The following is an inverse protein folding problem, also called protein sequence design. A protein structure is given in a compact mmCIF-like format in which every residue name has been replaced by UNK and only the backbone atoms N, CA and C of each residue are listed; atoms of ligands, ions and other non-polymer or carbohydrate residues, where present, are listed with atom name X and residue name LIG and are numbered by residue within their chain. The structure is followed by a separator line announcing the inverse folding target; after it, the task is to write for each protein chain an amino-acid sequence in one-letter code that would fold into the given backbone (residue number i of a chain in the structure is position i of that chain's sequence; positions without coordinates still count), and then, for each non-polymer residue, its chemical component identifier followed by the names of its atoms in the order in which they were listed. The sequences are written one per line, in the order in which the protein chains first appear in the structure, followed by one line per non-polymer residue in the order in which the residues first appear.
data_IF_750500875444
#
_entry.id   IF_750500875444
#
_cell.length_a   1.000
_cell.length_b   1.000
_cell.length_c   1.000
_cell.angle_alpha   90.00
_cell.angle_beta   90.00
_cell.angle_gamma   90.00
#
_symmetry.space_group_name_H-M   'P 1'
#
loop_
_entity.id
_entity.type
_entity.pdbx_description
1 polymer ?
#
# COMPACT_ATOMS: atom_id res chain seq x y z
N UNK A 1 -24.98 -32.01 48.78
CA UNK A 1 -23.90 -31.57 48.07
C UNK A 1 -23.19 -32.04 46.94
N UNK A 2 -22.91 -33.33 46.67
CA UNK A 2 -22.36 -34.16 45.81
C UNK A 2 -23.50 -34.10 44.46
N UNK A 3 -24.68 -34.42 44.76
CA UNK A 3 -25.70 -35.08 43.77
C UNK A 3 -26.10 -34.04 42.84
N UNK A 4 -26.07 -32.85 43.10
CA UNK A 4 -26.20 -31.86 42.92
C UNK A 4 -25.71 -30.89 41.67
N UNK A 5 -24.32 -31.29 41.93
CA UNK A 5 -23.37 -30.63 41.23
C UNK A 5 -22.55 -31.59 40.12
N UNK A 6 -23.10 -33.28 40.39
CA UNK A 6 -23.11 -34.26 39.57
C UNK A 6 -24.31 -34.14 38.73
N UNK A 7 -25.26 -33.27 38.55
CA UNK A 7 -26.44 -33.28 37.86
C UNK A 7 -25.98 -32.08 36.78
N UNK A 8 -25.75 -31.12 37.71
CA UNK A 8 -25.18 -29.89 36.89
C UNK A 8 -23.96 -30.21 35.35
N UNK A 9 -22.80 -30.56 36.20
CA UNK A 9 -22.22 -31.08 35.11
C UNK A 9 -22.78 -32.44 34.13
N UNK A 10 -23.42 -33.06 34.53
CA UNK A 10 -24.32 -34.15 33.37
C UNK A 10 -25.21 -33.04 31.81
N UNK A 11 -25.80 -31.86 33.05
CA UNK A 11 -26.39 -31.07 31.84
C UNK A 11 -25.22 -30.31 30.94
N UNK A 12 -24.58 -29.98 32.07
CA UNK A 12 -23.42 -29.11 30.91
C UNK A 12 -22.30 -29.79 30.17
N UNK A 13 -22.43 -31.24 29.92
CA UNK A 13 -22.33 -31.64 29.37
C UNK A 13 -22.90 -32.59 28.07
N UNK A 14 -24.20 -32.25 28.31
CA UNK A 14 -25.09 -32.60 27.20
C UNK A 14 -25.55 -31.25 26.25
N UNK A 15 -25.31 -30.33 26.83
CA UNK A 15 -25.14 -29.00 26.32
C UNK A 15 -23.99 -28.75 25.68
N UNK A 16 -22.91 -28.65 25.94
CA UNK A 16 -21.86 -28.85 24.70
C UNK A 16 -22.11 -29.98 23.94
N UNK A 17 -22.65 -31.51 24.06
CA UNK A 17 -23.17 -32.38 22.91
C UNK A 17 -23.99 -31.91 21.88
N UNK A 18 -24.77 -31.57 22.57
CA UNK A 18 -25.88 -30.89 21.48
C UNK A 18 -25.40 -29.46 20.69
N UNK A 19 -24.61 -28.49 21.39
CA UNK A 19 -23.88 -27.39 20.49
C UNK A 19 -22.97 -28.02 19.33
N UNK A 20 -22.22 -29.10 19.98
CA UNK A 20 -21.11 -29.63 18.80
C UNK A 20 -21.70 -30.54 17.83
N UNK A 21 -22.98 -30.92 18.11
CA UNK A 21 -23.54 -31.86 16.95
C UNK A 21 -24.54 -30.75 16.30
N UNK A 22 -24.54 -29.97 16.27
CA UNK A 22 -25.39 -28.36 15.43
C UNK A 22 -24.27 -27.77 14.74
N UNK A 23 -23.25 -27.94 15.44
CA UNK A 23 -22.09 -27.14 14.11
C UNK A 23 -21.36 -28.07 13.40
N UNK A 24 -21.48 -29.67 13.35
CA UNK A 24 -21.37 -30.29 12.40
C UNK A 24 -22.30 -30.76 11.46
N UNK A 25 -23.50 -30.38 11.77
CA UNK A 25 -24.27 -30.00 10.73
C UNK A 25 -24.46 -28.94 10.39
N UNK A 26 -23.74 -28.04 9.85
CA UNK A 26 -23.49 -26.95 9.40
C UNK A 26 -23.25 -27.16 8.12
N UNK A 27 -23.79 -27.12 6.73
CA UNK A 27 -23.02 -27.03 5.37
C UNK A 27 -21.73 -26.61 5.22
N UNK A 28 -20.62 -26.54 4.85
CA UNK A 28 -19.31 -25.91 4.86
C UNK A 28 -19.77 -24.92 4.30
N UNK A 29 -19.00 -23.79 4.63
CA UNK A 29 -19.45 -22.19 3.67
C UNK A 29 -18.59 -22.78 2.78
N UNK A 30 -19.43 -22.65 1.68
CA UNK A 30 -19.15 -22.34 0.42
C UNK A 30 -17.80 -20.86 -0.20
N UNK A 31 -16.78 -21.47 -0.12
CA UNK A 31 -15.57 -20.71 -0.15
C UNK A 31 -15.43 -20.17 -2.20
N UNK A 32 -16.89 -19.28 -2.10
CA UNK A 32 -16.64 -18.87 -3.44
C UNK A 32 -15.35 -17.90 -3.30
N UNK A 33 -14.33 -18.10 -4.16
CA UNK A 33 -13.28 -17.91 -3.88
C UNK A 33 -12.66 -16.05 -4.74
N UNK A 34 -12.54 -14.96 -3.38
CA UNK A 34 -13.09 -13.76 -3.37
C UNK A 34 -12.10 -13.37 -4.90
N UNK A 35 -13.27 -12.96 -5.62
CA UNK A 35 -12.53 -11.83 -6.75
C UNK A 35 -12.41 -10.67 -6.30
N UNK A 36 -10.99 -10.86 -5.94
CA UNK A 36 -10.32 -9.54 -5.70
C UNK A 36 -10.55 -8.85 -7.08
N UNK A 37 -11.50 -7.22 -6.79
CA UNK A 37 -10.97 -6.40 -8.54
C UNK A 37 -9.54 -5.98 -8.50
N UNK A 38 -8.60 -6.92 -9.25
CA UNK A 38 -7.58 -6.57 -9.27
C UNK A 38 -7.43 -5.05 -10.02
N UNK A 39 -7.67 -4.33 -9.42
CA UNK A 39 -7.57 -3.06 -9.40
C UNK A 39 -6.01 -2.63 -10.21
N UNK A 40 -5.30 -2.25 -11.02
CA UNK A 40 -3.74 -2.33 -12.01
C UNK A 40 -3.32 -1.88 -10.56
N UNK A 41 -2.43 -2.65 -10.03
CA UNK A 41 -1.36 -2.10 -8.74
C UNK A 41 -0.09 -1.26 -9.29
N UNK A 42 -0.54 -0.27 -9.50
CA UNK A 42 1.10 1.17 -10.07
C UNK A 42 1.80 0.68 -9.26
N UNK A 43 2.83 0.13 -9.58
CA UNK A 43 4.17 0.10 -8.80
C UNK A 43 5.10 1.25 -8.94
N UNK A 44 4.83 2.07 -9.80
CA UNK A 44 5.90 3.35 -10.03
C UNK A 44 5.64 4.19 -10.97
N UNK A 45 5.43 5.80 -10.36
CA UNK A 45 5.10 6.92 -11.25
C UNK A 45 6.39 7.65 -11.78
N UNK A 46 6.30 7.78 -12.95
CA UNK A 46 7.61 8.15 -13.26
C UNK A 46 7.52 9.55 -13.59
N UNK A 47 7.86 10.98 -13.11
CA UNK A 47 8.35 12.00 -12.85
C UNK A 47 9.21 12.81 -13.63
N UNK A 48 9.43 13.61 -14.60
CA UNK A 48 9.87 14.50 -15.42
C UNK A 48 10.64 15.92 -14.54
N UNK A 49 11.81 15.83 -14.35
CA UNK A 49 12.47 17.50 -14.29
C UNK A 49 12.62 18.08 -14.80
N UNK A 50 12.88 19.30 -15.15
CA UNK A 50 13.23 20.02 -16.13
C UNK A 50 13.68 21.90 -15.86
N UNK A 51 14.85 21.77 -15.45
CA UNK A 51 15.66 22.86 -14.81
C UNK A 51 16.83 23.55 -14.98
N UNK A 52 17.35 24.22 -15.44
CA UNK A 52 18.39 24.66 -15.74
C UNK A 52 19.76 24.37 -15.05
N UNK A 53 20.24 23.37 -15.39
CA UNK A 53 21.33 22.74 -14.26
C UNK A 53 22.79 23.18 -15.30
N UNK A 54 22.55 23.97 -16.55
CA UNK A 54 23.82 24.52 -16.81
C UNK A 54 23.47 26.15 -17.41
N UNK A 55 24.85 26.57 -17.25
CA UNK A 55 24.41 28.40 -18.03
C UNK A 55 24.74 29.11 -16.77
N UNK A 56 24.18 30.57 -16.67
CA UNK A 56 24.92 31.54 -16.04
C UNK A 56 23.37 31.55 -14.79
N UNK A 57 22.20 30.75 -15.23
CA UNK A 57 21.22 30.70 -13.82
C UNK A 57 20.86 29.00 -13.30
N UNK A 58 22.30 28.44 -13.50
CA UNK A 58 22.52 26.72 -13.51
C UNK A 58 22.31 26.89 -11.99
N UNK A 59 22.61 27.67 -10.77
CA UNK A 59 22.32 28.09 -9.55
C UNK A 59 21.47 27.83 -8.70
N UNK A 60 20.57 28.65 -9.58
CA UNK A 60 18.59 28.18 -9.34
C UNK A 60 18.33 26.70 -9.58
N UNK A 61 18.59 25.92 -10.76
CA UNK A 61 17.75 24.31 -11.25
C UNK A 61 18.39 24.23 -10.30
N UNK A 62 20.29 23.60 -10.08
CA UNK A 62 20.62 22.47 -9.49
C UNK A 62 19.99 22.47 -7.44
N UNK A 63 20.08 23.92 -7.24
CA UNK A 63 19.35 23.93 -5.99
C UNK A 63 17.66 23.34 -6.16
N UNK A 64 17.00 23.65 -6.78
CA UNK A 64 15.67 23.04 -7.43
C UNK A 64 15.73 21.58 -7.19
N UNK A 65 16.79 21.20 -7.97
CA UNK A 65 16.86 19.94 -8.44
C UNK A 65 17.09 18.72 -7.08
N UNK A 66 18.06 19.76 -5.91
CA UNK A 66 18.28 18.89 -5.06
C UNK A 66 16.98 18.95 -4.36
N UNK A 67 16.29 19.95 -4.21
CA UNK A 67 15.47 20.13 -3.70
C UNK A 67 14.10 18.64 -3.47
N UNK A 68 13.83 18.98 -5.31
CA UNK A 68 12.95 17.26 -5.35
C UNK A 68 13.53 16.12 -4.99
N UNK A 69 15.20 16.32 -5.13
CA UNK A 69 15.75 14.51 -5.10
C UNK A 69 15.59 14.26 -3.34
N UNK A 70 15.80 15.79 -2.74
CA UNK A 70 15.41 14.90 -1.34
C UNK A 70 13.98 14.49 -0.73
N UNK A 71 12.90 15.35 -1.13
CA UNK A 71 11.45 15.11 -0.87
C UNK A 71 11.31 13.89 -2.02
N UNK A 72 11.37 13.33 -3.49
CA UNK A 72 11.38 12.36 -3.96
C UNK A 72 11.87 11.10 -3.04
N UNK A 73 13.12 11.49 -2.80
CA UNK A 73 13.40 10.22 -1.29
C UNK A 73 12.92 10.09 -0.27
N UNK A 74 12.38 11.22 0.41
CA UNK A 74 11.80 11.20 1.75
C UNK A 74 10.40 10.22 1.53
N UNK A 75 9.68 10.47 0.02
CA UNK A 75 8.11 10.20 -0.15
C UNK A 75 8.64 8.69 -0.51
N UNK A 76 9.72 8.08 -1.27
CA UNK A 76 10.05 6.76 -1.49
C UNK A 76 10.24 6.10 0.12
N UNK A 77 11.54 6.77 0.68
CA UNK A 77 11.53 6.13 1.80
C UNK A 77 10.56 6.09 2.70
N UNK A 78 9.20 6.61 3.09
CA UNK A 78 7.95 6.42 3.76
C UNK A 78 6.78 5.95 3.14
N UNK A 79 7.28 4.86 2.23
CA UNK A 79 6.51 3.98 1.79
C UNK A 79 5.82 4.51 0.45
N UNK A 80 5.89 5.38 -0.52
CA UNK A 80 6.17 5.84 -1.79
C UNK A 80 4.31 6.53 -1.77
N UNK A 81 3.56 6.51 -3.03
CA UNK A 81 2.40 7.31 -2.87
C UNK A 81 1.87 6.34 -2.37
N UNK A 82 1.00 6.82 -1.34
CA UNK A 82 -0.37 6.21 -0.33
C UNK A 82 -1.69 6.20 -1.43
N UNK A 83 -2.00 7.24 -1.92
CA UNK A 83 -2.94 6.97 -2.75
C UNK A 83 -2.93 5.88 -4.40
N UNK A 84 -1.48 6.01 -4.32
CA UNK A 84 -1.30 4.99 -5.42
C UNK A 84 -1.10 3.67 -5.02
N UNK A 85 -1.41 2.94 -3.30
CA UNK A 85 -0.65 1.77 -2.73
C UNK A 85 0.47 1.77 -2.74
N UNK A 86 0.90 2.96 -2.42
CA UNK A 86 2.56 2.42 -2.46
C UNK A 86 3.61 2.96 -4.06
N UNK A 87 3.10 3.63 -5.04
CA UNK A 87 4.01 3.68 -6.03
C UNK A 87 5.03 4.20 -5.68
N UNK A 88 6.62 4.11 -6.54
CA UNK A 88 7.37 4.74 -5.69
C UNK A 88 7.50 5.69 -7.23
N UNK A 89 8.51 6.97 -6.56
CA UNK A 89 8.89 7.88 -7.71
C UNK A 89 9.97 7.53 -8.45
N UNK A 90 10.05 7.58 -9.77
CA UNK A 90 11.29 7.28 -10.71
C UNK A 90 11.34 8.71 -11.14
N UNK A 91 12.31 9.70 -10.71
CA UNK A 91 12.62 11.12 -11.30
C UNK A 91 13.66 11.03 -12.24
N UNK A 92 13.24 11.94 -13.47
CA UNK A 92 13.94 11.90 -14.83
C UNK A 92 14.54 13.31 -14.98
N UNK A 93 15.53 13.50 -14.70
CA UNK A 93 15.97 15.04 -14.76
C UNK A 93 16.57 15.25 -16.39
N UNK A 94 16.33 16.25 -16.80
CA UNK A 94 16.52 17.14 -17.81
C UNK A 94 17.13 18.87 -17.66
N UNK A 95 18.36 18.58 -18.27
CA UNK A 95 18.70 20.42 -18.35
C UNK A 95 18.20 20.76 -19.54
N UNK A 96 17.37 22.12 -19.28
CA UNK A 96 16.73 23.44 -19.84
C UNK A 96 17.85 24.03 -20.42
N UNK A 97 19.01 24.25 -20.30
CA UNK A 97 19.97 25.14 -20.72
C UNK A 97 19.64 26.48 -20.74
N UNK A 98 20.41 27.50 -20.96
CA UNK A 98 20.10 28.70 -21.22
C UNK A 98 19.61 29.05 -22.69
N UNK A 99 18.90 28.00 -23.41
CA UNK A 99 18.07 29.04 -24.94
C UNK A 99 17.19 27.70 -24.63
N UNK A 100 15.46 28.74 -25.42
CA UNK A 100 14.20 28.06 -25.15
C UNK A 100 14.41 26.37 -26.28
N UNK A 101 15.08 26.69 -27.12
CA UNK A 101 15.31 25.44 -27.86
C UNK A 101 16.05 23.44 -27.18
N UNK A 102 16.38 24.29 -26.03
CA UNK A 102 16.95 23.40 -25.28
C UNK A 102 15.23 22.18 -24.39
N UNK A 103 14.32 23.13 -24.22
CA UNK A 103 13.18 23.31 -23.38
C UNK A 103 12.23 22.37 -23.84
N UNK A 104 11.94 22.11 -25.57
CA UNK A 104 10.89 21.14 -26.13
C UNK A 104 11.15 19.57 -25.76
N UNK A 105 12.22 18.75 -25.09
CA UNK A 105 11.79 17.67 -24.54
C UNK A 105 10.70 17.24 -23.63
#
# INVERSE_FOLDING_TARGET
MKKEYVTIVAVVIVVIAIASAYVISMPPPTTTPPTTPTTPKIEKVTIGLVEPMSGWASVFGIEAANGVRIAVQHINDSGGIQSLGGAKIELVEEDAGESVDKTKS
#
